data_IF_859889047213
#
_entry.id   IF_859889047213
#
_cell.length_a   1.000
_cell.length_b   1.000
_cell.length_c   1.000
_cell.angle_alpha   90.00
_cell.angle_beta   90.00
_cell.angle_gamma   90.00
#
_symmetry.space_group_name_H-M   'P 1'
#
loop_
_entity.id
_entity.type
_entity.pdbx_description
1 polymer ?
#
# COMPACT_ATOMS: atom_id res chain seq x y z
N UNK A 1 -33.76 57.41 25.48
CA UNK A 1 -32.52 57.95 24.94
C UNK A 1 -31.42 57.94 26.00
N UNK A 2 -30.70 58.12 26.71
CA UNK A 2 -29.61 58.00 27.33
C UNK A 2 -28.48 57.15 27.28
N UNK A 3 -29.25 56.14 26.36
CA UNK A 3 -28.48 54.66 26.71
C UNK A 3 -27.92 54.64 25.11
N UNK A 4 -28.52 55.26 24.21
CA UNK A 4 -28.35 55.57 22.77
C UNK A 4 -26.82 56.22 22.30
N UNK A 5 -26.69 56.92 23.63
CA UNK A 5 -25.01 57.59 23.23
C UNK A 5 -24.24 56.89 23.81
N UNK A 6 -24.20 55.95 24.50
CA UNK A 6 -23.41 55.32 25.44
C UNK A 6 -22.86 53.73 24.53
N UNK A 7 -23.63 53.48 23.08
CA UNK A 7 -23.75 52.60 21.83
C UNK A 7 -22.62 53.40 20.70
N UNK A 8 -22.84 54.52 21.05
CA UNK A 8 -22.51 54.88 19.90
C UNK A 8 -20.50 55.28 19.95
N UNK A 9 -20.46 55.97 21.76
CA UNK A 9 -18.84 55.73 22.28
C UNK A 9 -18.40 54.16 21.95
N UNK A 10 -18.81 53.29 22.28
CA UNK A 10 -18.34 51.99 21.87
C UNK A 10 -18.19 51.70 20.89
N UNK A 11 -18.46 51.57 19.56
CA UNK A 11 -18.70 51.60 18.62
C UNK A 11 -17.35 52.06 17.58
N UNK A 12 -17.12 53.50 18.36
CA UNK A 12 -15.80 54.22 17.41
C UNK A 12 -14.80 53.96 18.21
N UNK A 13 -14.35 52.81 19.47
CA UNK A 13 -13.12 52.74 20.07
C UNK A 13 -12.78 51.09 19.64
N UNK A 14 -13.53 50.44 18.67
CA UNK A 14 -13.05 49.41 18.14
C UNK A 14 -12.75 49.82 16.70
N UNK A 15 -12.30 50.53 16.23
CA UNK A 15 -11.61 50.95 14.79
C UNK A 15 -10.64 51.25 14.62
N UNK A 16 -9.30 51.16 15.79
CA UNK A 16 -8.22 51.26 16.08
C UNK A 16 -7.38 50.20 15.96
N UNK A 17 -7.86 48.75 16.02
CA UNK A 17 -7.05 47.98 15.78
C UNK A 17 -6.70 47.12 14.69
N UNK A 18 -6.33 48.49 14.00
CA UNK A 18 -5.76 47.60 12.61
C UNK A 18 -4.19 46.81 13.29
N UNK A 19 -4.31 45.91 13.37
CA UNK A 19 -2.93 45.16 13.60
C UNK A 19 -1.90 45.20 12.18
N UNK A 20 -0.86 45.80 12.04
CA UNK A 20 0.02 46.05 10.96
C UNK A 20 0.66 44.44 10.71
N UNK A 21 -0.02 43.80 9.39
CA UNK A 21 0.86 42.55 9.73
C UNK A 21 2.20 42.22 8.95
N UNK A 22 3.05 42.53 10.26
CA UNK A 22 4.54 42.55 9.80
C UNK A 22 4.26 41.23 8.43
N UNK A 23 4.78 41.90 7.48
CA UNK A 23 5.52 40.51 5.91
C UNK A 23 6.43 39.83 6.71
N UNK A 24 5.83 38.73 7.03
CA UNK A 24 6.98 37.44 7.37
C UNK A 24 7.52 37.05 5.58
N UNK A 25 8.34 38.00 5.55
CA UNK A 25 9.00 37.40 4.14
C UNK A 25 10.10 36.25 4.86
N UNK A 26 9.68 35.57 4.61
CA UNK A 26 10.36 33.74 4.70
C UNK A 26 11.53 34.52 4.51
N UNK A 27 13.11 34.16 4.68
CA UNK A 27 14.21 34.14 3.63
C UNK A 27 14.25 32.98 3.05
N UNK A 28 13.86 33.04 1.90
CA UNK A 28 14.03 31.99 1.13
C UNK A 28 15.46 32.13 0.34
N UNK A 29 16.38 31.20 0.16
CA UNK A 29 17.48 31.78 -1.20
C UNK A 29 17.05 31.90 -2.00
N UNK A 30 18.10 32.69 -3.14
CA UNK A 30 17.70 32.69 -4.64
C UNK A 30 17.56 31.47 -5.07
N UNK A 31 16.58 31.30 -6.27
CA UNK A 31 16.10 30.46 -7.28
C UNK A 31 17.52 29.82 -7.58
N UNK A 32 19.10 29.87 -7.67
CA UNK A 32 19.93 29.47 -8.15
C UNK A 32 20.44 28.54 -7.30
N UNK A 33 20.33 29.02 -5.83
CA UNK A 33 21.15 28.43 -4.17
C UNK A 33 20.02 27.43 -3.82
N UNK A 34 18.95 27.55 -4.34
CA UNK A 34 17.47 25.77 -4.20
C UNK A 34 17.89 25.31 -5.04
N UNK A 35 18.16 25.57 -6.46
CA UNK A 35 18.72 24.58 -7.58
C UNK A 35 19.65 23.71 -7.27
N UNK A 36 20.60 24.06 -6.99
CA UNK A 36 22.42 23.77 -6.24
C UNK A 36 21.77 22.48 -5.21
N UNK A 37 20.75 23.07 -4.40
CA UNK A 37 20.45 22.17 -3.11
C UNK A 37 19.86 20.87 -3.81
N UNK A 38 19.16 21.33 -4.96
CA UNK A 38 18.07 20.02 -5.28
C UNK A 38 19.23 19.17 -6.08
N UNK A 39 20.24 19.71 -6.44
CA UNK A 39 21.67 18.97 -7.40
C UNK A 39 21.92 18.15 -6.40
N UNK A 40 22.66 18.39 -5.53
CA UNK A 40 23.15 18.01 -4.38
C UNK A 40 22.10 16.59 -3.84
N UNK A 41 21.12 16.90 -3.63
CA UNK A 41 19.76 15.84 -2.73
C UNK A 41 19.86 15.32 -3.98
N UNK A 42 20.20 15.03 -4.98
CA UNK A 42 19.83 14.18 -6.29
C UNK A 42 21.08 13.21 -6.22
N UNK A 43 22.01 14.39 -6.53
CA UNK A 43 23.16 13.24 -6.54
C UNK A 43 23.39 12.42 -5.17
N UNK A 44 23.13 12.48 -3.80
CA UNK A 44 23.21 11.89 -2.54
C UNK A 44 22.19 10.85 -3.28
N UNK A 45 21.12 11.11 -3.84
CA UNK A 45 20.19 10.15 -2.95
C UNK A 45 20.48 8.63 -4.73
N UNK A 46 21.11 8.96 -5.87
CA UNK A 46 21.60 8.31 -6.69
C UNK A 46 22.85 7.70 -6.18
N UNK A 47 23.58 8.56 -5.02
CA UNK A 47 25.01 7.30 -4.68
C UNK A 47 24.20 6.06 -3.88
N UNK A 48 23.34 6.78 -2.99
CA UNK A 48 22.60 5.97 -1.83
C UNK A 48 21.99 4.76 -2.71
N UNK A 49 21.20 5.15 -3.73
CA UNK A 49 20.61 4.08 -4.72
C UNK A 49 21.25 2.72 -5.54
N UNK A 50 22.76 3.46 -5.72
CA UNK A 50 23.75 2.44 -6.47
C UNK A 50 24.59 1.41 -5.23
N UNK A 51 24.61 2.42 -3.61
CA UNK A 51 25.20 1.52 -2.75
C UNK A 51 24.36 0.65 -2.28
N UNK A 52 22.78 0.66 -2.23
CA UNK A 52 21.40 -0.55 -2.08
C UNK A 52 21.97 -1.36 -2.71
N UNK A 53 21.79 -1.04 -4.10
CA UNK A 53 21.97 -2.25 -5.35
C UNK A 53 23.23 -3.08 -4.85
N UNK A 54 24.56 -2.44 -4.95
CA UNK A 54 25.50 -3.26 -4.61
C UNK A 54 25.74 -4.51 -3.61
N UNK A 55 25.13 -3.39 -2.06
CA UNK A 55 24.95 -4.79 -0.99
C UNK A 55 24.20 -5.58 -1.39
N UNK A 56 22.91 -5.60 -1.51
CA UNK A 56 21.97 -6.44 -2.27
C UNK A 56 22.56 -7.35 -3.29
N UNK A 57 23.14 -7.04 -4.05
CA UNK A 57 24.54 -8.06 -5.03
C UNK A 57 24.77 -9.19 -4.53
N UNK A 58 25.80 -8.35 -3.15
CA UNK A 58 26.72 -9.14 -2.76
C UNK A 58 25.59 -9.94 -1.78
N UNK A 59 24.63 -10.22 -0.98
CA UNK A 59 23.58 -11.18 -0.37
C UNK A 59 23.49 -11.66 -1.43
N UNK A 60 23.03 -11.37 -2.24
CA UNK A 60 22.26 -12.59 -2.99
C UNK A 60 23.25 -13.50 -3.58
N UNK A 61 24.82 -13.02 -3.67
CA UNK A 61 25.62 -13.83 -4.00
C UNK A 61 26.48 -14.64 -3.04
N UNK A 62 26.42 -14.38 -2.05
CA UNK A 62 26.82 -15.00 -0.94
C UNK A 62 26.06 -16.48 -0.14
N UNK A 63 24.74 -15.80 -0.88
CA UNK A 63 23.64 -17.37 -0.81
C UNK A 63 23.89 -18.16 -1.43
N UNK A 64 24.00 -17.74 -2.96
CA UNK A 64 24.26 -18.41 -4.09
C UNK A 64 25.34 -19.35 -3.51
N UNK A 65 26.61 -18.52 -3.32
CA UNK A 65 28.02 -19.58 -2.46
C UNK A 65 27.82 -20.87 -1.52
N UNK A 66 26.95 -20.44 -0.78
CA UNK A 66 26.38 -21.46 0.58
C UNK A 66 25.78 -22.28 -0.17
N UNK A 67 25.09 -22.06 -0.64
CA UNK A 67 24.13 -23.01 -1.32
C UNK A 67 24.96 -24.11 -2.37
N UNK A 68 26.03 -23.90 -2.99
CA UNK A 68 27.08 -24.27 -3.61
C UNK A 68 27.79 -25.49 -3.12
N UNK A 69 28.41 -24.70 -1.50
CA UNK A 69 29.02 -25.79 -0.77
C UNK A 69 28.26 -26.43 0.39
N UNK A 70 26.86 -26.63 0.22
CA UNK A 70 26.52 -27.83 0.63
C UNK A 70 26.09 -28.79 0.00
N UNK A 71 27.28 -29.14 -0.66
CA UNK A 71 27.22 -30.68 -1.12
C UNK A 71 27.90 -31.69 -0.28
N UNK A 72 27.70 -31.60 0.88
CA UNK A 72 27.83 -32.56 1.83
C UNK A 72 27.78 -34.21 1.55
N UNK A 73 28.56 -34.72 1.16
CA UNK A 73 27.92 -36.53 1.00
C UNK A 73 27.31 -37.04 2.04
N UNK A 74 25.65 -37.27 0.85
CA UNK A 74 25.07 -38.31 1.26
C UNK A 74 26.00 -39.82 1.81
N UNK A 75 25.88 -39.39 3.14
CA UNK A 75 26.16 -40.23 4.17
C UNK A 75 24.79 -42.12 3.50
N UNK A 76 24.83 -43.04 3.11
CA UNK A 76 24.21 -44.10 3.01
C UNK A 76 23.17 -44.11 4.23
N UNK A 77 21.87 -44.19 3.10
CA UNK A 77 20.56 -44.33 3.79
C UNK A 77 20.52 -45.60 4.90
N UNK A 78 20.84 -45.31 6.25
CA UNK A 78 19.63 -46.54 7.41
C UNK A 78 18.31 -46.51 7.52
N UNK A 79 17.92 -47.77 7.28
CA UNK A 79 16.81 -47.54 7.23
C UNK A 79 15.77 -46.86 8.05
N UNK A 80 15.57 -45.77 8.45
CA UNK A 80 14.99 -45.21 9.53
C UNK A 80 13.41 -45.26 9.74
N UNK A 81 13.06 -46.54 10.24
CA UNK A 81 11.74 -46.53 10.75
C UNK A 81 10.80 -45.21 10.64
N UNK A 82 10.12 -44.72 9.88
CA UNK A 82 9.21 -43.32 9.72
C UNK A 82 8.99 -43.53 11.18
N UNK A 83 9.02 -42.63 12.23
CA UNK A 83 8.27 -41.69 13.11
C UNK A 83 7.22 -41.66 12.78
N UNK A 84 6.00 -42.01 13.12
CA UNK A 84 4.61 -41.23 13.09
C UNK A 84 4.59 -39.92 13.75
N UNK A 85 5.03 -39.17 12.80
CA UNK A 85 4.61 -37.69 12.71
C UNK A 85 3.07 -37.40 13.26
N UNK A 86 3.21 -37.13 14.61
CA UNK A 86 2.03 -36.54 14.71
C UNK A 86 2.11 -35.35 14.73
N UNK A 87 0.89 -34.97 13.69
CA UNK A 87 -0.01 -33.38 12.88
C UNK A 87 0.34 -32.63 13.90
N UNK A 88 0.69 -31.70 14.66
CA UNK A 88 0.43 -30.44 15.57
C UNK A 88 -0.69 -30.22 14.98
N UNK A 89 -1.99 -29.76 15.41
CA UNK A 89 -3.14 -29.02 15.39
C UNK A 89 -2.48 -27.42 14.92
N UNK A 90 -2.81 -26.93 13.81
CA UNK A 90 -2.49 -25.48 13.48
C UNK A 90 -3.00 -24.57 14.15
N UNK A 91 -2.67 -23.19 14.76
CA UNK A 91 -3.78 -22.64 15.93
C UNK A 91 -4.52 -21.86 14.74
N UNK A 92 -5.46 -22.02 14.63
CA UNK A 92 -7.03 -21.15 14.01
C UNK A 92 -6.16 -19.65 14.12
N UNK A 93 -6.09 -19.18 12.84
CA UNK A 93 -5.91 -17.47 13.11
C UNK A 93 -7.31 -16.79 13.54
N UNK A 94 -7.20 -15.67 13.96
CA UNK A 94 -8.17 -15.29 14.34
C UNK A 94 -9.03 -14.25 12.95
N UNK A 95 -10.15 -14.01 13.07
CA UNK A 95 -10.70 -13.07 11.70
C UNK A 95 -10.28 -12.13 12.21
N UNK A 96 -10.05 -11.13 10.78
CA UNK A 96 -10.11 -9.51 10.34
C UNK A 96 -10.39 -8.79 10.82
N UNK A 97 -10.14 -7.62 11.46
CA UNK A 97 -11.04 -6.74 12.29
C UNK A 97 -10.99 -5.82 11.13
N UNK A 98 -12.98 -4.99 11.21
CA UNK A 98 -13.68 -4.41 10.32
C UNK A 98 -13.11 -3.31 9.51
N UNK A 99 -11.44 -2.33 10.04
CA UNK A 99 -11.38 -2.22 9.11
C UNK A 99 -10.69 -2.51 8.40
N UNK A 100 -9.69 -3.78 8.70
CA UNK A 100 -8.91 -4.41 7.50
C UNK A 100 -10.01 -5.25 6.56
N UNK A 101 -11.13 -5.69 6.52
CA UNK A 101 -12.23 -5.79 5.83
C UNK A 101 -12.59 -4.83 4.75
N UNK A 102 -12.62 -3.48 5.65
CA UNK A 102 -13.23 -2.30 4.52
C UNK A 102 -12.13 -1.90 3.41
N UNK A 103 -11.71 -2.20 3.65
CA UNK A 103 -9.56 -1.88 2.96
C UNK A 103 -9.48 -3.00 1.99
N UNK A 104 -9.79 -4.51 2.64
CA UNK A 104 -10.09 -5.46 1.20
C UNK A 104 -11.26 -5.54 0.40
N UNK A 105 -12.84 -4.70 0.93
CA UNK A 105 -13.13 -4.58 0.04
C UNK A 105 -13.25 -3.21 -1.08
N UNK A 106 -12.34 -2.75 -0.93
CA UNK A 106 -12.05 -1.46 -1.61
C UNK A 106 -11.04 -2.11 -2.70
N UNK A 107 -9.85 -2.82 -2.03
CA UNK A 107 -9.21 -2.93 -3.24
C UNK A 107 -9.67 -3.96 -4.29
N UNK A 108 -10.69 -5.32 -3.58
CA UNK A 108 -11.09 -5.80 -4.63
C UNK A 108 -12.15 -5.33 -5.70
N UNK A 109 -12.67 -4.05 -4.81
CA UNK A 109 -13.55 -3.09 -6.04
C UNK A 109 -12.85 -2.61 -7.28
N UNK A 110 -11.69 -1.85 -6.78
CA UNK A 110 -10.38 -1.34 -7.79
C UNK A 110 -9.80 -2.41 -8.76
N UNK A 111 -9.93 -3.84 -8.27
CA UNK A 111 -9.57 -4.82 -8.95
C UNK A 111 -10.21 -4.94 -10.22
N UNK A 112 -12.12 -4.96 -9.65
CA UNK A 112 -13.06 -5.75 -10.67
C UNK A 112 -12.66 -4.26 -11.78
N UNK A 113 -12.80 -3.06 -11.36
CA UNK A 113 -13.44 -1.70 -11.68
C UNK A 113 -11.81 -1.75 -12.91
N UNK A 114 -10.70 -2.30 -12.57
CA UNK A 114 -9.67 -1.94 -13.61
C UNK A 114 -9.30 -2.96 -14.83
N UNK A 115 -10.22 -3.94 -14.04
CA UNK A 115 -10.02 -5.33 -15.04
C UNK A 115 -11.23 -5.15 -16.24
N UNK A 116 -12.30 -4.13 -15.98
CA UNK A 116 -13.36 -3.90 -16.89
C UNK A 116 -12.77 -3.01 -17.81
N UNK A 117 -12.14 -1.93 -17.61
CA UNK A 117 -11.55 -0.74 -17.43
C UNK A 117 -10.37 -1.30 -19.18
N UNK A 118 -9.48 -2.25 -18.46
CA UNK A 118 -8.39 -2.98 -19.81
C UNK A 118 -8.99 -3.70 -20.42
N UNK A 119 -10.76 -4.62 -20.53
CA UNK A 119 -11.23 -4.96 -21.09
C UNK A 119 -12.21 -4.67 -21.55
N UNK A 120 -12.44 -3.18 -22.28
CA UNK A 120 -13.60 -2.33 -22.47
C UNK A 120 -13.53 -2.44 -24.13
N UNK A 121 -12.82 -2.86 -24.47
CA UNK A 121 -13.07 -3.48 -26.10
C UNK A 121 -12.38 -4.94 -26.06
N UNK A 122 -12.75 -5.67 -25.44
CA UNK A 122 -12.93 -7.00 -25.29
C UNK A 122 -13.79 -7.56 -26.11
N UNK A 123 -13.92 -8.36 -26.77
CA UNK A 123 -14.95 -9.19 -28.08
C UNK A 123 -15.63 -10.00 -27.35
N UNK A 124 -15.50 -10.56 -26.13
CA UNK A 124 -16.09 -11.20 -24.70
C UNK A 124 -17.20 -10.51 -24.16
N UNK A 125 -17.09 -9.04 -24.11
CA UNK A 125 -17.80 -8.29 -23.40
C UNK A 125 -18.84 -7.45 -24.43
N UNK A 126 -20.09 -7.65 -24.65
CA UNK A 126 -21.08 -6.69 -25.27
C UNK A 126 -20.67 -5.28 -24.81
N UNK A 127 -21.05 -4.89 -23.33
CA UNK A 127 -22.03 -3.99 -22.78
C UNK A 127 -21.00 -4.15 -21.36
N UNK A 128 -20.56 -2.82 -20.94
CA UNK A 128 -19.88 -2.51 -19.75
C UNK A 128 -20.01 -3.86 -18.27
N UNK A 129 -21.90 -3.52 -18.21
CA UNK A 129 -22.46 -4.68 -17.54
C UNK A 129 -22.21 -5.98 -17.93
N UNK A 130 -21.70 -6.17 -18.87
CA UNK A 130 -21.46 -8.14 -18.84
C UNK A 130 -20.60 -8.09 -18.64
N UNK A 131 -19.09 -7.31 -18.33
CA UNK A 131 -17.94 -7.49 -17.50
C UNK A 131 -18.00 -6.87 -16.10
N UNK A 132 -19.56 -6.21 -15.64
CA UNK A 132 -19.34 -6.51 -14.41
C UNK A 132 -20.00 -7.44 -13.74
N UNK A 133 -21.18 -8.27 -14.34
CA UNK A 133 -21.68 -9.62 -14.41
C UNK A 133 -20.57 -10.26 -14.19
N UNK A 134 -20.03 -10.78 -15.13
CA UNK A 134 -18.95 -11.25 -15.05
C UNK A 134 -18.08 -11.07 -13.95
N UNK A 135 -17.12 -9.65 -13.58
CA UNK A 135 -16.38 -10.20 -12.52
C UNK A 135 -17.20 -10.12 -11.05
N UNK A 136 -18.58 -10.12 -11.27
CA UNK A 136 -19.43 -9.91 -9.65
C UNK A 136 -19.32 -11.48 -9.74
N UNK A 137 -19.58 -12.50 -10.73
CA UNK A 137 -20.06 -14.04 -10.83
C UNK A 137 -18.29 -14.44 -10.01
N UNK A 138 -17.00 -13.52 -10.58
CA UNK A 138 -15.89 -14.06 -10.04
C UNK A 138 -15.58 -13.95 -8.12
N UNK A 139 -16.00 -12.74 -8.42
CA UNK A 139 -16.48 -12.33 -6.76
C UNK A 139 -17.06 -13.42 -5.64
N UNK A 140 -17.83 -13.97 -6.18
CA UNK A 140 -19.05 -14.71 -5.51
C UNK A 140 -18.52 -15.93 -5.48
N UNK A 141 -17.95 -16.45 -6.27
CA UNK A 141 -17.25 -17.67 -6.35
C UNK A 141 -16.07 -17.90 -5.12
N UNK A 142 -15.40 -16.58 -5.44
CA UNK A 142 -14.20 -16.33 -4.63
C UNK A 142 -14.66 -16.38 -2.97
N UNK A 143 -15.77 -16.22 -2.88
CA UNK A 143 -16.25 -15.63 -1.38
C UNK A 143 -16.89 -17.32 -0.80
N UNK A 144 -17.34 -18.07 -1.85
CA UNK A 144 -17.58 -19.57 -0.84
C UNK A 144 -16.50 -19.98 -0.76
N UNK A 145 -15.41 -20.05 -1.75
CA UNK A 145 -14.26 -20.73 -1.96
C UNK A 145 -13.29 -20.78 -0.43
N UNK A 146 -13.29 -19.24 0.03
CA UNK A 146 -12.50 -18.28 1.10
C UNK A 146 -13.10 -18.86 2.29
N UNK A 147 -15.09 -18.36 2.20
CA UNK A 147 -15.53 -18.81 3.51
C UNK A 147 -15.27 -16.91 4.34
N UNK A 148 -16.15 -16.89 4.79
CA UNK A 148 -16.81 -16.12 6.03
C UNK A 148 -16.34 -16.45 7.91
N UNK A 149 -15.64 -15.35 8.35
CA UNK A 149 -15.31 -14.46 8.12
C UNK A 149 -13.73 -14.62 7.41
N UNK A 150 -13.48 -13.27 6.79
CA UNK A 150 -11.89 -13.48 6.13
C UNK A 150 -10.86 -13.07 6.96
N UNK A 151 -10.03 -14.44 7.34
CA UNK A 151 -9.32 -14.06 8.04
C UNK A 151 -7.50 -13.64 7.39
N UNK A 152 -7.65 -13.66 6.07
CA UNK A 152 -6.25 -13.17 5.48
C UNK A 152 -6.60 -12.70 4.07
N UNK A 153 -5.94 -11.88 2.76
CA UNK A 153 -5.59 -11.82 1.70
C UNK A 153 -6.16 -12.55 0.91
N UNK A 154 -6.20 -14.12 1.15
CA UNK A 154 -7.02 -15.01 0.18
C UNK A 154 -7.84 -14.75 -0.78
N UNK A 155 -8.93 -13.70 -0.66
CA UNK A 155 -10.18 -13.26 -1.39
C UNK A 155 -9.76 -12.71 -2.05
N UNK A 156 -8.87 -11.62 -2.02
CA UNK A 156 -8.11 -10.48 -2.93
C UNK A 156 -6.93 -11.34 -4.10
N UNK A 157 -6.34 -12.50 -3.67
CA UNK A 157 -5.65 -13.39 -4.43
C UNK A 157 -6.48 -14.03 -5.29
N UNK A 158 -7.70 -14.78 -4.94
CA UNK A 158 -8.40 -15.09 -5.74
C UNK A 158 -9.06 -14.64 -6.86
N UNK A 159 -9.58 -13.17 -6.56
CA UNK A 159 -9.87 -12.50 -7.50
C UNK A 159 -9.02 -12.08 -8.37
N UNK A 160 -7.70 -11.86 -8.40
CA UNK A 160 -6.60 -11.31 -8.44
C UNK A 160 -5.92 -12.57 -9.61
N UNK A 161 -5.74 -13.87 -9.43
CA UNK A 161 -5.79 -15.27 -10.21
C UNK A 161 -6.76 -15.30 -11.43
N UNK A 162 -8.50 -15.37 -10.82
CA UNK A 162 -9.44 -15.31 -12.05
C UNK A 162 -9.67 -14.28 -13.03
N UNK A 163 -9.12 -12.99 -12.56
CA UNK A 163 -8.76 -11.46 -13.89
C UNK A 163 -7.94 -11.71 -14.91
N UNK A 164 -6.67 -12.56 -14.67
CA UNK A 164 -5.84 -12.40 -15.12
C UNK A 164 -5.66 -12.25 -16.42
#
# INVERSE_FOLDING_TARGET
MRYFSLLLIFFLLLSCAQTGKKRNSTKTYSADVEKSFEEIEKEKAIELYKKLRWDNWKKIQSKRKALRRSKVTRKKTRYYKKRKVVKRKRPVKPALGAEKVKELQIEISQNMSFFCMAKRKDSRFKNENDCHAFTQNVLDSCQDKVGQPWVDRSIINCVKRKLR
#
